data_IF_129982209258
#
_entry.id   IF_129982209258
#
_cell.length_a   1.000
_cell.length_b   1.000
_cell.length_c   1.000
_cell.angle_alpha   90.00
_cell.angle_beta   90.00
_cell.angle_gamma   90.00
#
_symmetry.space_group_name_H-M   'P 1'
#
loop_
_entity.id
_entity.type
_entity.pdbx_description
1 polymer ?
#
# COMPACT_ATOMS: atom_id res chain seq x y z
N UNK A 1 17.07 -17.92 -1.94
CA UNK A 1 17.19 -16.67 -1.66
C UNK A 1 17.14 -15.18 -2.48
N UNK A 2 17.15 -15.07 -2.92
CA UNK A 2 16.61 -13.93 -4.32
C UNK A 2 14.86 -14.01 -4.47
N UNK A 3 14.92 -14.86 -4.76
CA UNK A 3 13.45 -15.63 -5.20
C UNK A 3 12.09 -15.43 -4.26
N UNK A 4 12.61 -15.67 -2.76
CA UNK A 4 11.78 -15.71 -1.77
C UNK A 4 11.75 -14.57 -1.24
N UNK A 5 12.35 -13.25 -1.45
CA UNK A 5 12.26 -12.25 -1.32
C UNK A 5 11.30 -11.62 -2.09
N UNK A 6 11.49 -11.77 -3.40
CA UNK A 6 10.49 -10.93 -4.71
C UNK A 6 8.94 -11.62 -4.26
N UNK A 7 8.81 -12.86 -4.05
CA UNK A 7 8.15 -13.48 -4.09
C UNK A 7 6.73 -12.80 -2.79
N UNK A 8 7.94 -12.88 -1.35
CA UNK A 8 7.08 -11.63 -0.55
C UNK A 8 6.79 -10.33 -1.15
N UNK A 9 7.45 -9.47 -1.22
CA UNK A 9 7.12 -8.41 -1.69
C UNK A 9 5.79 -8.39 -2.37
N UNK A 10 5.78 -8.92 -4.27
CA UNK A 10 4.69 -9.16 -4.31
C UNK A 10 2.90 -9.66 -4.06
N UNK A 11 3.78 -10.69 -2.79
CA UNK A 11 2.34 -10.64 -1.62
C UNK A 11 2.06 -9.60 -0.84
N UNK A 12 2.98 -8.97 -0.42
CA UNK A 12 2.34 -8.19 0.58
C UNK A 12 2.06 -6.29 -0.44
N UNK A 13 2.54 -6.24 -1.34
CA UNK A 13 2.05 -5.47 -2.75
C UNK A 13 0.49 -5.92 -2.57
N UNK A 14 -0.03 -6.86 -3.00
CA UNK A 14 -0.99 -7.55 -3.07
C UNK A 14 -2.11 -7.81 -1.97
N UNK A 15 -1.87 -7.61 -0.50
CA UNK A 15 -2.45 -7.27 0.30
C UNK A 15 -2.79 -5.83 0.71
N UNK A 16 -1.91 -5.05 0.29
CA UNK A 16 -1.75 -3.86 0.11
C UNK A 16 -2.95 -2.83 -0.42
N UNK A 17 -2.70 -3.42 -1.66
CA UNK A 17 -3.90 -3.03 -2.96
C UNK A 17 -5.44 -3.60 -2.61
N UNK A 18 -5.82 -4.80 -2.01
CA UNK A 18 -7.18 -5.56 -1.44
C UNK A 18 -6.96 -4.40 -0.82
N UNK A 19 -6.44 -4.37 0.49
CA UNK A 19 -6.72 -3.34 1.96
C UNK A 19 -7.12 -2.19 0.82
N UNK A 20 -6.21 -1.39 0.30
CA UNK A 20 -7.06 -0.33 -0.43
C UNK A 20 -8.29 -0.46 -1.07
N UNK A 21 -8.43 -1.06 -1.69
CA UNK A 21 -9.56 -1.63 -1.97
C UNK A 21 -10.70 -1.71 -1.59
N UNK A 22 -10.82 -2.36 -0.29
CA UNK A 22 -11.70 -2.84 0.80
C UNK A 22 -12.22 -1.58 1.35
N UNK A 23 -10.84 -0.59 2.17
CA UNK A 23 -11.79 0.73 1.96
C UNK A 23 -12.10 1.45 1.32
N UNK A 24 -12.00 1.59 -0.06
CA UNK A 24 -12.64 2.13 -1.17
C UNK A 24 -14.76 2.04 -0.96
N UNK A 25 -14.44 -0.02 -1.21
CA UNK A 25 -15.79 -0.09 -0.55
C UNK A 25 -16.71 0.16 0.06
N UNK A 26 -15.75 0.60 1.77
CA UNK A 26 -16.26 1.06 2.82
C UNK A 26 -16.87 2.50 2.28
N UNK A 27 -15.75 3.10 1.75
CA UNK A 27 -16.37 4.74 1.60
C UNK A 27 -17.64 4.99 0.63
N UNK A 28 -17.94 3.76 -0.53
CA UNK A 28 -18.78 3.42 -1.39
C UNK A 28 -20.17 2.83 -0.43
N UNK A 29 -19.86 2.07 0.66
CA UNK A 29 -20.88 1.88 2.00
C UNK A 29 -21.57 3.24 2.93
N UNK A 30 -21.47 4.31 2.80
CA UNK A 30 -20.47 5.16 3.20
C UNK A 30 -20.19 4.98 5.04
N UNK A 31 -19.57 4.06 5.24
CA UNK A 31 -18.98 3.26 6.29
C UNK A 31 -17.37 4.12 6.17
N UNK A 32 -17.25 5.37 6.63
CA UNK A 32 -16.24 6.13 6.18
C UNK A 32 -15.39 5.97 7.72
N UNK A 33 -15.63 5.45 8.76
CA UNK A 33 -15.21 5.52 10.05
C UNK A 33 -14.38 3.68 9.80
N UNK A 34 -14.99 3.04 8.97
CA UNK A 34 -13.69 1.59 8.81
C UNK A 34 -13.00 1.89 7.67
N UNK A 35 -12.88 2.58 6.74
CA UNK A 35 -12.28 2.77 5.40
C UNK A 35 -10.88 3.82 6.58
N UNK A 36 -11.13 4.77 7.31
CA UNK A 36 -10.12 5.22 7.72
C UNK A 36 -9.24 4.33 8.37
N UNK A 37 -10.13 3.28 9.13
CA UNK A 37 -9.39 2.66 9.99
C UNK A 37 -8.10 1.72 9.44
N UNK A 38 -9.36 0.78 8.02
CA UNK A 38 -8.45 0.04 7.12
C UNK A 38 -7.19 0.58 6.78
N UNK A 39 -7.26 2.40 6.03
CA UNK A 39 -6.04 2.97 5.70
C UNK A 39 -5.04 2.84 6.80
N UNK A 40 -5.62 3.58 8.34
CA UNK A 40 -4.43 3.21 9.45
C UNK A 40 -3.78 2.38 9.74
N UNK A 41 -4.38 1.40 9.47
CA UNK A 41 -3.80 -0.12 9.58
C UNK A 41 -2.63 -0.84 8.17
N UNK A 42 -2.83 -0.05 7.46
CA UNK A 42 -2.25 -0.12 6.30
C UNK A 42 -0.58 0.75 6.34
N UNK A 43 -1.22 2.14 6.11
CA UNK A 43 0.36 2.69 7.34
C UNK A 43 0.74 2.66 8.16
N UNK A 44 0.53 1.81 9.12
CA UNK A 44 1.23 1.21 10.11
C UNK A 44 2.10 0.24 9.60
N UNK A 45 1.64 -0.88 8.90
CA UNK A 45 2.27 -2.06 8.32
C UNK A 45 3.29 -1.35 7.55
N UNK A 46 2.71 -0.61 6.51
CA UNK A 46 3.93 0.54 5.45
C UNK A 46 5.14 0.86 6.30
N UNK A 47 4.66 1.47 7.22
CA UNK A 47 5.94 2.25 7.97
C UNK A 47 7.22 1.05 8.68
N UNK A 48 6.15 0.16 9.35
CA UNK A 48 6.98 -1.09 9.96
C UNK A 48 7.97 -1.50 9.11
N UNK A 49 7.12 -1.81 7.63
CA UNK A 49 8.35 -2.38 6.77
C UNK A 49 9.24 -1.87 6.21
N UNK A 50 8.41 0.07 6.20
CA UNK A 50 10.19 0.76 5.42
C UNK A 50 11.37 0.54 7.15
N UNK A 51 10.88 0.50 8.38
CA UNK A 51 11.87 0.67 9.36
C UNK A 51 12.92 -0.78 9.31
N UNK A 52 12.75 -1.76 8.41
CA UNK A 52 12.94 -3.15 8.43
C UNK A 52 13.56 -3.64 7.56
N UNK A 53 12.97 -2.71 6.48
CA UNK A 53 13.77 -2.90 5.22
C UNK A 53 15.89 -2.50 5.11
N UNK A 54 16.63 -2.68 4.61
CA UNK A 54 17.81 -2.39 4.21
C UNK A 54 17.80 -1.68 2.81
N UNK A 55 17.99 0.16 3.01
CA UNK A 55 17.68 0.96 2.15
C UNK A 55 18.66 0.71 1.12
N UNK A 56 19.19 0.00 0.52
CA UNK A 56 19.41 -0.75 -0.84
C UNK A 56 17.97 -0.50 -1.67
N UNK A 57 18.18 0.39 -2.73
CA UNK A 57 17.04 0.64 -3.52
C UNK A 57 16.20 -0.26 -3.99
N UNK A 58 15.41 -0.46 -3.41
CA UNK A 58 14.89 -1.96 -4.18
C UNK A 58 13.81 -1.08 -4.78
N UNK A 59 12.55 -1.66 -5.96
CA UNK A 59 11.41 -1.46 -6.46
C UNK A 59 10.50 -1.24 -4.89
N UNK A 60 10.21 -2.21 -4.49
CA UNK A 60 9.18 -2.83 -3.69
C UNK A 60 9.39 -1.60 -2.47
N UNK A 61 10.96 -0.94 -1.51
CA UNK A 61 11.00 -0.15 -0.65
C UNK A 61 10.71 1.48 -1.66
N UNK A 62 10.74 1.92 -2.93
CA UNK A 62 9.88 2.83 -3.79
C UNK A 62 8.42 2.86 -3.57
N UNK A 63 7.85 1.87 -3.56
CA UNK A 63 6.24 1.72 -3.25
C UNK A 63 6.17 1.90 -2.35
N UNK A 64 6.44 1.91 -0.91
CA UNK A 64 6.61 1.85 0.54
C UNK A 64 6.98 3.44 0.51
N UNK A 65 7.35 3.90 0.15
CA UNK A 65 7.32 5.47 0.14
C UNK A 65 6.41 6.09 -0.40
N UNK A 66 6.20 5.78 -1.91
CA UNK A 66 5.27 6.49 -2.68
C UNK A 66 3.75 6.68 -1.63
N UNK A 67 3.52 5.57 -0.97
CA UNK A 67 2.39 4.79 -0.29
C UNK A 67 2.54 6.04 0.96
N UNK A 68 3.20 6.21 1.97
CA UNK A 68 3.28 7.11 2.64
C UNK A 68 3.44 8.70 2.62
N UNK A 69 4.26 8.69 0.97
CA UNK A 69 3.89 10.08 0.38
C UNK A 69 2.27 10.62 0.05
N UNK A 70 1.78 9.58 -0.79
CA UNK A 70 0.11 9.96 -0.69
C UNK A 70 -0.57 10.34 0.44
N UNK A 71 -0.64 9.67 1.64
CA UNK A 71 -0.74 10.03 2.75
C UNK A 71 -0.69 11.58 3.57
N UNK A 72 0.66 11.89 3.24
CA UNK A 72 1.15 13.00 3.94
C UNK A 72 0.29 14.28 2.63
N UNK A 73 0.06 13.90 1.55
CA UNK A 73 -0.63 15.32 0.58
C UNK A 73 -2.20 15.52 1.01
N UNK A 74 -2.64 15.52 2.17
CA UNK A 74 -4.03 15.35 2.82
C UNK A 74 -4.91 15.43 1.78
N UNK A 75 -4.93 14.41 0.87
CA UNK A 75 -5.50 14.08 -0.01
C UNK A 75 -6.97 13.51 0.40
N UNK A 76 -8.01 13.67 -0.30
CA UNK A 76 -9.11 13.04 -0.25
C UNK A 76 -9.07 11.53 -0.09
N UNK A 77 -9.67 10.77 0.96
CA UNK A 77 -9.20 9.15 1.28
C UNK A 77 -9.41 8.91 -0.21
N UNK A 78 -11.06 8.94 -0.60
CA UNK A 78 -11.12 7.81 -1.66
C UNK A 78 -9.85 8.54 -2.64
N UNK A 79 -9.68 9.29 -3.04
CA UNK A 79 -8.28 9.29 -4.19
C UNK A 79 -6.88 9.26 -3.59
N UNK A 80 -6.71 8.84 -2.24
CA UNK A 80 -5.81 8.36 -1.72
C UNK A 80 -5.37 6.96 -1.88
N UNK A 81 -6.85 6.55 -1.49
CA UNK A 81 -6.79 4.94 -1.20
C UNK A 81 -6.41 4.58 -2.73
N UNK A 82 -7.24 5.07 -3.71
CA UNK A 82 -6.98 5.19 -5.54
C UNK A 82 -5.89 4.93 -5.86
N UNK A 83 -4.80 5.67 -4.91
CA UNK A 83 -3.00 6.01 -5.88
C UNK A 83 -2.67 4.86 -5.20
N UNK A 84 -2.84 4.27 -3.62
CA UNK A 84 -2.15 3.58 -3.24
C UNK A 84 -2.35 1.70 -4.01
N UNK A 85 -3.96 1.74 -4.51
CA UNK A 85 -4.49 0.77 -4.68
C UNK A 85 -3.51 0.28 -6.82
N UNK A 86 -3.39 1.66 -7.24
CA UNK A 86 -2.81 1.60 -8.33
C UNK A 86 -1.36 1.75 -8.47
N UNK A 87 -0.42 2.45 -7.22
CA UNK A 87 0.72 1.53 -7.06
C UNK A 87 1.12 0.63 -6.94
N UNK A 88 0.38 -0.22 -5.84
CA UNK A 88 0.68 -1.61 -5.46
C UNK A 88 0.51 -2.53 -7.54
N UNK A 89 -0.67 -2.20 -7.52
CA UNK A 89 -1.02 -2.75 -8.69
C UNK A 89 0.11 -2.90 -10.10
N UNK A 90 0.70 -1.58 -10.62
CA UNK A 90 1.73 -1.48 -11.18
C UNK A 90 3.00 -1.79 -10.63
N UNK A 91 3.19 -1.78 -9.60
CA UNK A 91 4.17 -3.35 -8.69
C UNK A 91 4.21 -4.27 -9.01
N UNK A 92 2.53 -5.04 -8.59
CA UNK A 92 2.55 -6.49 -9.15
C UNK A 92 3.03 -6.87 -10.18
N UNK A 93 2.39 -5.75 -11.44
CA UNK A 93 2.39 -6.69 -13.15
C UNK A 93 3.58 -6.04 -13.31
N UNK A 94 4.69 -5.55 -13.28
CA UNK A 94 6.12 -5.49 -13.00
C UNK A 94 6.72 -6.54 -12.65
N UNK A 95 6.62 -7.24 -11.77
CA UNK A 95 6.81 -8.92 -11.23
C UNK A 95 6.02 -9.81 -11.56
N UNK A 96 4.66 -10.26 -11.99
CA UNK A 96 3.95 -11.23 -12.50
C UNK A 96 4.31 -11.68 -13.70
#
# INVERSE_FOLDING_TARGET
>A
MAKDFLHYYVQRAKIYRDEAQRAITCTTLDEYERAEIIKKTLLRSVTAELANLSTEISAYYELLEAIQTYSQKQLELVLELTYIRTACQKFIDSYA
#
